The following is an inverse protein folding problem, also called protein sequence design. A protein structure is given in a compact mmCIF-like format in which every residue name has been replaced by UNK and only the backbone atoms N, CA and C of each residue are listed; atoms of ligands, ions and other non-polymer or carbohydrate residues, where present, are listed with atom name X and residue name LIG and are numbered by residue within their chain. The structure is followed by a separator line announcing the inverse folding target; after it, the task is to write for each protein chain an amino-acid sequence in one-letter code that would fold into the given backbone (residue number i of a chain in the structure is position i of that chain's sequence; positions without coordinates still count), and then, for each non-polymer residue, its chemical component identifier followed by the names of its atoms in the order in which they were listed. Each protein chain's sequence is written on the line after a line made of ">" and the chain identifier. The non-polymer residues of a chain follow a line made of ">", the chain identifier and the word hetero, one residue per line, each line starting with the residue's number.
data_IF_351638899286
#
_entry.id   IF_351638899286
#
_cell.length_a   1.000
_cell.length_b   1.000
_cell.length_c   1.000
_cell.angle_alpha   90.00
_cell.angle_beta   90.00
_cell.angle_gamma   90.00
#
_symmetry.space_group_name_H-M   'P 1'
#
loop_
_entity.id
_entity.type
_entity.pdbx_description
1 polymer ?
#
# COMPACT_ATOMS: atom_id res chain seq x y z
N UNK A 1 0.59 11.60 -21.44
CA UNK A 1 -0.27 11.87 -20.63
C UNK A 1 0.26 12.30 -19.60
N UNK A 2 0.42 12.95 -18.39
CA UNK A 2 1.17 13.58 -17.05
C UNK A 2 0.00 12.31 -16.24
N UNK A 3 0.90 11.96 -15.15
CA UNK A 3 0.23 11.05 -14.00
C UNK A 3 -0.36 12.47 -13.25
N UNK A 4 -2.16 11.80 -12.66
CA UNK A 4 -2.98 12.49 -11.81
C UNK A 4 -2.70 11.54 -10.54
N UNK A 5 -2.62 12.16 -9.53
CA UNK A 5 -2.98 12.30 -8.48
C UNK A 5 -4.20 12.70 -8.04
N UNK A 6 -4.75 12.29 -7.07
CA UNK A 6 -5.79 11.99 -6.47
C UNK A 6 -6.45 13.58 -5.14
N UNK A 7 -5.02 14.22 -5.09
CA UNK A 7 -4.56 14.71 -3.99
C UNK A 7 -3.60 15.73 -4.63
N UNK A 8 -3.75 17.34 -4.80
CA UNK A 8 -3.07 18.25 -5.23
C UNK A 8 -1.94 18.18 -4.00
N UNK A 9 -0.58 18.05 -4.38
CA UNK A 9 0.24 18.54 -3.13
C UNK A 9 1.51 19.74 -3.88
N UNK A 10 2.13 20.60 -3.05
CA UNK A 10 3.31 21.10 -3.54
C UNK A 10 4.58 20.32 -4.25
N UNK A 11 5.00 20.57 -5.45
CA UNK A 11 5.53 20.43 -5.93
C UNK A 11 7.08 19.76 -5.27
N UNK A 12 7.20 21.44 -4.56
CA UNK A 12 8.56 21.81 -3.64
C UNK A 12 8.92 21.33 -2.35
N UNK A 13 7.60 21.15 -1.93
CA UNK A 13 7.86 20.57 -0.37
C UNK A 13 7.68 18.65 -0.64
N UNK A 14 6.82 18.26 -1.93
CA UNK A 14 6.44 16.60 -1.76
C UNK A 14 7.70 15.82 -2.85
N UNK A 15 7.74 14.63 -2.37
CA UNK A 15 7.72 13.83 -3.78
C UNK A 15 6.45 12.67 -3.52
N UNK A 16 6.50 12.65 -5.23
CA UNK A 16 5.16 11.30 -5.69
C UNK A 16 6.11 10.66 -5.77
N UNK A 17 4.89 9.50 -5.80
CA UNK A 17 5.13 7.78 -6.36
C UNK A 17 4.30 7.41 -6.81
N UNK A 18 3.38 6.47 -8.35
CA UNK A 18 2.66 5.84 -8.37
C UNK A 18 3.21 4.34 -9.03
N UNK A 19 2.85 3.23 -8.37
CA UNK A 19 2.77 1.98 -8.85
C UNK A 19 1.74 1.26 -9.90
N UNK A 20 1.48 1.50 -10.54
CA UNK A 20 0.79 0.96 -11.94
C UNK A 20 0.41 -0.49 -12.04
N UNK A 21 -0.85 -1.21 -12.68
CA UNK A 21 -1.46 -1.98 -13.10
C UNK A 21 -0.86 -3.57 -12.17
N UNK A 22 -0.89 -2.89 -10.71
CA UNK A 22 -0.20 -4.29 -9.99
C UNK A 22 -1.53 -5.01 -9.70
N UNK A 23 -0.96 -6.58 -9.70
CA UNK A 23 -2.33 -7.38 -9.42
C UNK A 23 -2.35 -8.02 -8.06
N UNK A 24 -3.01 -7.07 -7.17
CA UNK A 24 -3.09 -6.65 -5.84
C UNK A 24 -4.75 -6.79 -5.06
N UNK A 25 -5.00 -7.18 -3.92
CA UNK A 25 -6.29 -6.96 -3.40
C UNK A 25 -6.44 -5.62 -3.26
N UNK A 26 -7.27 -4.80 -3.72
CA UNK A 26 -7.68 -3.49 -2.92
C UNK A 26 -8.16 -3.55 -1.73
N UNK A 27 -8.76 -4.74 -0.79
CA UNK A 27 -8.68 -4.20 0.15
C UNK A 27 -7.48 -4.79 1.35
N UNK A 28 -6.38 -5.57 1.14
CA UNK A 28 -5.40 -5.46 1.24
C UNK A 28 -4.56 -4.26 1.45
N UNK A 29 -4.29 -3.83 0.53
CA UNK A 29 -3.68 -2.50 0.10
C UNK A 29 -5.00 -1.52 0.74
N UNK A 30 -5.52 -1.34 0.81
CA UNK A 30 -6.38 -0.38 1.76
C UNK A 30 -5.53 -0.36 3.30
N UNK A 31 -6.19 -2.07 3.33
CA UNK A 31 -5.41 -2.15 5.10
C UNK A 31 -3.93 -1.63 5.14
N UNK A 32 -3.31 -1.93 4.34
CA UNK A 32 -1.73 -1.68 4.04
C UNK A 32 -1.47 -0.06 4.12
N UNK A 33 -2.63 1.08 3.46
CA UNK A 33 -2.34 2.13 3.50
C UNK A 33 -2.81 2.88 4.34
N UNK A 34 -3.83 2.58 5.12
CA UNK A 34 -3.66 2.83 6.77
C UNK A 34 -3.36 2.92 7.54
N UNK A 35 -2.57 1.70 7.82
CA UNK A 35 -1.24 1.28 8.70
C UNK A 35 0.04 2.12 8.54
N UNK A 36 0.36 2.24 7.46
CA UNK A 36 1.76 3.23 6.90
C UNK A 36 1.42 4.80 7.01
N UNK A 37 0.32 5.23 6.69
CA UNK A 37 -0.21 6.45 6.27
C UNK A 37 0.24 7.30 7.85
N UNK A 38 0.95 8.66 8.08
CA UNK A 38 1.29 8.85 9.23
C UNK A 38 2.53 9.19 9.69
N UNK A 39 3.53 7.53 8.90
CA UNK A 39 4.61 7.00 9.35
C UNK A 39 5.83 7.71 8.04
N UNK A 40 6.95 7.79 9.36
CA UNK A 40 8.13 8.49 8.32
C UNK A 40 8.02 6.98 7.52
N UNK A 41 9.26 7.46 6.23
CA UNK A 41 9.30 6.06 5.50
C UNK A 41 10.01 5.03 5.79
N UNK A 42 10.94 5.23 6.72
CA UNK A 42 12.21 4.23 7.16
C UNK A 42 10.94 3.51 8.43
N UNK A 43 10.54 4.05 9.26
CA UNK A 43 9.48 3.30 10.07
C UNK A 43 8.22 1.91 8.95
N UNK A 44 7.88 2.72 8.02
CA UNK A 44 7.23 1.85 7.40
C UNK A 44 8.19 1.01 6.43
N UNK A 45 8.79 1.41 6.17
CA UNK A 45 9.96 -0.07 5.47
C UNK A 45 10.20 -0.97 6.25
N UNK A 46 10.45 -0.64 7.40
CA UNK A 46 10.72 -1.55 8.57
C UNK A 46 9.35 -2.34 9.06
N UNK A 47 8.65 -1.78 9.28
CA UNK A 47 6.98 -2.07 9.53
C UNK A 47 6.73 -3.13 8.56
N UNK A 48 6.86 -2.48 6.80
CA UNK A 48 6.50 -3.70 5.83
C UNK A 48 7.17 -5.10 5.70
N UNK A 49 8.46 -4.91 6.54
CA UNK A 49 9.60 -6.16 6.56
C UNK A 49 8.79 -6.80 7.07
N UNK A 50 8.56 -6.61 7.89
CA UNK A 50 8.36 -7.19 9.84
C UNK A 50 6.65 -7.81 9.07
N UNK A 51 5.92 -7.36 8.96
CA UNK A 51 5.12 -8.14 7.99
C UNK A 51 5.03 -9.41 6.96
N UNK A 52 6.29 -9.10 6.00
CA UNK A 52 7.01 -10.31 5.48
C UNK A 52 7.08 -11.42 5.58
N UNK A 53 8.02 -10.64 6.95
CA UNK A 53 8.74 -11.87 7.90
C UNK A 53 7.35 -12.72 8.41
N UNK A 54 6.53 -12.40 8.89
CA UNK A 54 5.18 -12.84 9.69
C UNK A 54 5.21 -12.13 11.13
N UNK A 55 5.94 -11.47 11.11
CA UNK A 55 6.75 -11.15 12.75
C UNK A 55 5.31 -10.14 13.21
N UNK A 56 4.97 -9.50 12.62
CA UNK A 56 3.86 -8.22 12.67
C UNK A 56 2.66 -8.28 11.54
N UNK A 57 1.40 -8.48 11.85
CA UNK A 57 0.31 -8.71 11.28
C UNK A 57 -0.51 -7.12 11.09
N UNK A 58 -0.77 -6.78 9.72
CA UNK A 58 -2.26 -5.46 9.48
C UNK A 58 -3.18 -5.90 9.67
N UNK A 59 -3.69 -4.56 10.78
CA UNK A 59 -4.98 -4.50 10.96
C UNK A 59 -5.95 -4.40 9.95
N UNK A 60 -7.19 -4.99 10.14
CA UNK A 60 -8.23 -5.30 9.10
C UNK A 60 -9.31 -4.43 9.64
N UNK A 61 -9.02 -3.12 9.40
CA UNK A 61 -10.29 -2.09 10.63
C UNK A 61 -11.69 -2.35 9.32
N UNK A 62 -11.43 -2.67 8.08
CA UNK A 62 -12.55 -2.71 7.08
C UNK A 62 -12.33 -3.93 6.13
N UNK A 63 -13.60 -4.82 5.73
CA UNK A 63 -13.34 -6.17 5.60
C UNK A 63 -12.77 -6.84 6.26
N UNK A 64 -13.51 -7.40 7.59
CA UNK A 64 -12.69 -8.19 8.35
C UNK A 64 -13.41 -9.75 9.05
N UNK A 65 -14.77 -9.90 7.97
CA UNK A 65 -15.67 -10.72 7.77
C UNK A 65 -14.82 -12.11 7.88
N UNK A 66 -14.51 -12.80 8.93
CA UNK A 66 -14.21 -13.93 8.82
C UNK A 66 -12.50 -13.99 8.98
N UNK A 67 -11.93 -12.92 9.61
CA UNK A 67 -10.01 -12.60 10.00
C UNK A 67 -9.98 -12.99 11.14
N UNK A 68 -9.26 -13.52 11.25
CA UNK A 68 -8.39 -14.22 12.61
C UNK A 68 -8.15 -13.26 13.86
N UNK A 69 -7.94 -13.65 15.16
CA UNK A 69 -7.51 -12.41 15.56
C UNK A 69 -6.11 -12.75 15.91
N UNK A 70 -5.74 -11.27 15.88
CA UNK A 70 -4.03 -10.86 16.23
C UNK A 70 -3.82 -10.91 17.46
N UNK A 71 -2.82 -11.20 18.56
CA UNK A 71 -2.13 -10.39 19.30
C UNK A 71 -1.44 -9.64 19.64
N UNK A 72 -0.40 -9.00 18.48
CA UNK A 72 0.59 -8.48 17.89
C UNK A 72 -0.37 -6.88 17.65
N UNK A 73 -1.86 -7.05 17.79
CA UNK A 73 -2.26 -5.56 17.10
C UNK A 73 -2.69 -5.30 18.38
N UNK A 74 -2.41 -3.98 18.66
CA UNK A 74 -2.84 -2.94 20.13
C UNK A 74 -4.31 -2.78 19.29
N UNK A 75 -5.08 -2.66 20.32
CA UNK A 75 -6.35 -1.89 19.93
C UNK A 75 -7.66 -2.50 19.12
N UNK A 76 -7.16 -3.57 18.26
CA UNK A 76 -7.75 -4.60 17.50
C UNK A 76 -7.11 -5.68 17.55
N UNK A 77 -8.56 -6.53 17.07
CA UNK A 77 -8.21 -8.25 16.90
C UNK A 77 -7.88 -8.52 15.54
N UNK A 78 -8.84 -8.25 14.40
CA UNK A 78 -8.82 -9.26 12.79
C UNK A 78 -7.14 -8.29 12.73
N UNK A 79 -6.32 -9.63 12.35
CA UNK A 79 -5.30 -9.05 11.65
C UNK A 79 -4.87 -10.20 10.31
N UNK A 80 -4.14 -9.91 9.27
CA UNK A 80 -3.77 -11.01 8.29
C UNK A 80 -2.48 -10.31 8.03
N UNK A 81 -1.69 -10.81 6.92
CA UNK A 81 -0.17 -11.08 6.38
C UNK A 81 -0.40 -10.87 5.05
N UNK A 82 -0.55 -9.54 4.26
CA UNK A 82 -0.66 -9.57 3.24
C UNK A 82 0.87 -8.90 2.59
N UNK A 83 1.49 -10.26 2.28
CA UNK A 83 2.70 -10.36 1.88
C UNK A 83 3.24 -9.89 -0.19
N UNK A 84 2.24 -10.22 -0.44
CA UNK A 84 2.00 -9.94 -1.44
C UNK A 84 1.83 -8.32 -2.30
N UNK A 85 1.55 -7.54 -1.24
CA UNK A 85 0.66 -6.12 -1.47
C UNK A 85 2.08 -5.61 -0.71
N UNK A 86 2.68 -6.45 0.80
CA UNK A 86 3.63 -5.49 1.08
C UNK A 86 4.62 -5.14 0.57
N UNK A 87 4.41 -6.16 -0.66
CA UNK A 87 6.40 -5.95 -1.44
C UNK A 87 6.00 -5.56 -2.24
N UNK A 88 5.22 -5.00 -2.90
CA UNK A 88 4.67 -3.78 -4.10
C UNK A 88 4.52 -2.38 -3.32
N UNK A 89 4.35 -2.59 -2.27
CA UNK A 89 4.35 -1.49 -0.93
C UNK A 89 5.90 -1.20 -0.78
N UNK A 90 6.55 -1.52 -0.59
CA UNK A 90 7.88 -1.27 -0.38
C UNK A 90 8.84 -1.20 -1.93
N UNK A 91 8.40 -1.44 -2.60
CA UNK A 91 9.12 -1.03 -4.12
C UNK A 91 8.21 0.56 -4.23
N UNK A 92 7.24 1.00 -3.86
CA UNK A 92 6.72 2.09 -3.75
C UNK A 92 7.19 2.83 -3.11
N UNK A 93 7.21 2.96 -2.12
CA UNK A 93 8.60 3.63 -0.83
C UNK A 93 9.65 3.94 -1.35
N UNK A 94 10.10 3.09 -1.76
CA UNK A 94 11.89 2.82 -2.12
C UNK A 94 11.61 4.07 -3.82
N UNK A 95 10.82 3.83 -4.65
CA UNK A 95 10.76 4.80 -5.78
C UNK A 95 10.36 6.21 -4.87
N UNK A 96 9.04 6.54 -4.11
CA UNK A 96 9.04 7.42 -3.73
C UNK A 96 10.19 8.43 -2.48
N UNK A 97 11.09 7.77 -2.33
CA UNK A 97 12.50 7.98 -1.22
C UNK A 97 13.12 8.43 -2.51
N UNK A 98 13.58 7.88 -3.56
CA UNK A 98 14.46 8.06 -4.61
C UNK A 98 14.22 9.40 -4.92
N UNK A 99 12.78 9.43 -5.72
CA UNK A 99 12.28 10.84 -6.27
C UNK A 99 12.20 12.01 -5.20
N UNK A 100 12.15 11.60 -3.59
CA UNK A 100 12.79 12.94 -2.54
C UNK A 100 14.14 13.20 -2.95
N UNK A 101 14.85 11.78 -2.52
CA UNK A 101 16.62 12.39 -3.00
C UNK A 101 17.06 12.97 -3.83
N UNK A 102 16.07 12.90 -5.08
CA UNK A 102 16.56 13.55 -6.69
C UNK A 102 16.12 14.96 -6.29
N UNK A 103 15.06 15.43 -4.98
CA UNK A 103 14.86 16.64 -4.94
C UNK A 103 15.81 17.29 -3.99
N UNK A 104 16.61 16.46 -2.94
CA UNK A 104 17.46 17.10 -2.21
C UNK A 104 16.88 16.81 -0.58
N UNK A 105 15.64 16.33 -0.90
CA UNK A 105 15.04 15.87 0.70
C UNK A 105 15.92 14.63 1.45
N UNK A 106 15.54 14.48 2.86
CA UNK A 106 16.30 13.40 3.42
C UNK A 106 14.96 12.19 2.86
N UNK A 107 14.99 11.65 2.43
CA UNK A 107 14.53 10.29 2.15
C UNK A 107 13.64 9.47 2.95
N UNK A 108 14.58 9.06 3.87
CA UNK A 108 14.11 8.19 5.00
C UNK A 108 12.97 8.66 5.93
N UNK A 109 13.82 10.24 6.41
CA UNK A 109 13.11 11.47 7.35
C UNK A 109 11.65 11.68 6.63
N UNK A 110 11.27 11.66 5.38
CA UNK A 110 10.67 11.49 4.56
C UNK A 110 8.69 11.35 5.22
N UNK A 111 7.22 11.67 5.75
CA UNK A 111 6.50 11.70 6.26
C UNK A 111 5.68 11.17 5.12
N UNK A 112 4.54 9.52 5.37
CA UNK A 112 3.72 9.91 4.29
C UNK A 112 2.37 10.14 4.52
N UNK A 113 2.50 11.35 3.87
CA UNK A 113 1.01 12.56 4.14
C UNK A 113 -0.37 11.66 3.64
N UNK A 114 0.13 10.84 2.37
CA UNK A 114 -0.76 10.27 1.53
C UNK A 114 -0.44 9.35 0.76
N UNK A 115 -1.57 8.08 0.92
CA UNK A 115 -1.13 7.05 -0.06
C UNK A 115 -2.67 6.34 0.20
N UNK A 116 -3.36 6.08 -1.70
CA UNK A 116 -4.62 5.44 -1.97
C UNK A 116 -4.28 4.81 -3.00
N UNK A 117 -4.96 3.48 -2.67
CA UNK A 117 -4.97 2.32 -3.76
C UNK A 117 -6.08 2.52 -4.54
N UNK A 118 -6.58 2.45 -5.81
CA UNK A 118 -7.38 2.60 -6.78
C UNK A 118 -7.57 1.16 -7.42
N UNK A 119 -8.78 0.87 -7.69
CA UNK A 119 -9.10 0.08 -8.39
C UNK A 119 -9.23 0.48 -10.34
N UNK A 120 -8.29 -0.35 -10.95
CA UNK A 120 -8.41 0.25 -12.62
C UNK A 120 -8.91 -0.86 -13.21
N UNK A 121 -8.98 -2.19 -13.02
CA UNK A 121 -9.78 -3.04 -13.92
C UNK A 121 -9.53 -4.95 -13.29
N UNK A 122 -10.25 -5.25 -14.00
CA UNK A 122 -9.95 -6.68 -13.38
C UNK A 122 -9.58 -7.52 -14.95
N UNK A 123 -8.15 -8.51 -14.60
CA UNK A 123 -8.17 -9.56 -14.98
C UNK A 123 -9.01 -10.50 -15.78
N UNK A 124 -9.80 -11.09 -16.30
CA UNK A 124 -10.68 -11.81 -16.55
C UNK A 124 -10.15 -13.42 -16.16
N UNK A 125 -10.76 -14.23 -15.43
CA UNK A 125 -9.74 -15.60 -15.57
C UNK A 125 -10.67 -16.66 -15.68
N UNK A 126 -10.77 -17.88 -15.39
CA UNK A 126 -12.03 -19.16 -15.01
C UNK A 126 -11.02 -20.08 -14.23
N UNK A 127 -12.31 -20.70 -13.80
CA UNK A 127 -11.65 -21.73 -12.40
C UNK A 127 -12.65 -22.76 -13.35
N UNK A 128 -11.99 -23.93 -13.88
CA UNK A 128 -13.16 -25.55 -13.78
C UNK A 128 -13.57 -25.56 -12.38
N UNK A 129 -14.90 -25.85 -13.25
CA UNK A 129 -16.11 -26.90 -11.30
C UNK A 129 -16.62 -28.00 -11.90
N UNK A 130 -17.11 -28.59 -11.22
CA UNK A 130 -17.97 -29.99 -11.62
C UNK A 130 -19.14 -29.63 -12.62
N UNK A 131 -19.38 -31.17 -13.27
CA UNK A 131 -20.15 -30.94 -14.49
C UNK A 131 -19.80 -30.55 -15.49
N UNK A 132 -18.52 -30.26 -15.64
CA UNK A 132 -18.39 -29.69 -17.52
C UNK A 132 -18.37 -27.72 -16.80
N UNK A 133 -18.72 -27.18 -15.94
CA UNK A 133 -18.78 -25.79 -15.67
C UNK A 133 -17.54 -25.21 -15.14
N UNK A 134 -17.75 -24.05 -15.80
CA UNK A 134 -16.75 -22.81 -15.11
C UNK A 134 -17.05 -21.67 -14.80
N UNK A 135 -16.32 -21.54 -13.50
CA UNK A 135 -16.74 -20.13 -12.69
C UNK A 135 -15.47 -19.29 -12.84
N UNK A 136 -16.15 -17.56 -13.08
CA UNK A 136 -15.40 -16.43 -13.00
C UNK A 136 -14.33 -16.82 -11.94
N UNK A 137 -12.77 -15.91 -12.04
CA UNK A 137 -12.04 -16.30 -11.37
C UNK A 137 -10.96 -15.00 -11.58
N UNK A 138 -11.90 -13.98 -11.76
CA UNK A 138 -10.64 -12.29 -11.78
C UNK A 138 -9.63 -11.86 -10.93
N UNK A 139 -8.94 -11.54 -11.62
CA UNK A 139 -7.90 -11.07 -10.53
C UNK A 139 -8.08 -9.14 -10.61
N UNK A 140 -7.98 -8.62 -9.92
CA UNK A 140 -8.50 -7.09 -9.59
C UNK A 140 -6.79 -6.54 -9.69
N UNK A 141 -6.78 -5.46 -10.59
CA UNK A 141 -6.00 -4.97 -10.97
C UNK A 141 -5.90 -3.33 -10.30
N UNK A 142 -4.76 -2.81 -9.30
CA UNK A 142 -4.55 -1.38 -8.56
C UNK A 142 -3.37 -0.77 -9.33
N UNK A 143 -4.06 0.25 -9.16
CA UNK A 143 -2.97 1.35 -8.77
C UNK A 143 -2.65 1.77 -7.39
N UNK A 144 -1.89 2.37 -7.26
CA UNK A 144 -1.42 3.10 -5.18
C UNK A 144 -0.43 4.41 -5.66
N UNK A 145 -1.05 4.88 -5.26
CA UNK A 145 -0.48 6.44 -5.16
C UNK A 145 0.55 6.61 -3.99
N UNK A 146 1.31 7.67 -3.59
CA UNK A 146 2.21 8.06 -2.36
C UNK A 146 2.24 9.42 -3.02
N UNK A 147 2.01 9.89 -2.00
CA UNK A 147 2.72 11.42 -1.47
C UNK A 147 3.67 11.18 -0.49
N UNK A 148 4.91 11.96 -0.33
CA UNK A 148 5.79 11.95 0.76
C UNK A 148 5.81 13.45 1.27
N UNK A 149 5.95 13.97 2.76
CA UNK A 149 6.19 15.47 2.57
C UNK A 149 7.37 15.62 3.57
N UNK A 150 8.44 16.14 3.26
CA UNK A 150 9.61 16.65 3.81
C UNK A 150 9.35 17.39 5.28
N UNK A 151 9.35 16.92 6.68
CA UNK A 151 8.58 17.46 7.99
C UNK A 151 9.62 19.00 8.00
N UNK A 152 10.78 18.68 7.43
CA UNK A 152 11.45 19.98 7.83
C UNK A 152 11.17 21.59 6.92
N UNK A 153 10.32 21.07 5.60
CA UNK A 153 9.92 21.90 4.82
C UNK A 153 8.61 23.15 4.91
N UNK A 154 7.64 22.44 6.07
CA UNK A 154 6.71 22.73 6.63
C UNK A 154 6.44 23.79 8.14
N UNK A 155 7.95 23.79 8.01
CA UNK A 155 7.91 25.00 9.32
C UNK A 155 8.20 26.56 8.88
#
# INVERSE_FOLDING_TARGET
>A
MGINYSVEADPETTAKAMLRDRPISLKHSKAISKAIKGKTVAEAEEYLEAVIAGDQSVPFKQHNTGVGHRSDIDGWDAGRYPNKASKDFLKLLENARNNGTEKGFDGPSMVITHVAPHKVGERAGRKPRAFGRASAWNTTICDVECILEDPEATE
#
